data_IF_323655467532
#
_entry.id   IF_323655467532
#
_cell.length_a   1.000
_cell.length_b   1.000
_cell.length_c   1.000
_cell.angle_alpha   90.00
_cell.angle_beta   90.00
_cell.angle_gamma   90.00
#
_symmetry.space_group_name_H-M   'P 1'
#
loop_
_entity.id
_entity.type
_entity.pdbx_description
1 polymer ?
#
# COMPACT_ATOMS: atom_id res chain seq x y z
N UNK A 1 2.47 -6.87 -11.49
CA UNK A 1 3.92 -7.81 -10.72
C UNK A 1 5.16 -7.93 -11.42
N UNK A 2 5.75 -8.15 -10.38
CA UNK A 2 7.52 -7.67 -10.02
C UNK A 2 8.12 -9.70 -10.89
N UNK A 3 7.76 -10.30 -11.58
CA UNK A 3 8.69 -10.85 -12.72
C UNK A 3 9.70 -11.22 -12.01
N UNK A 4 11.06 -12.22 -12.13
CA UNK A 4 10.27 -13.13 -11.84
C UNK A 4 9.66 -13.68 -10.26
N UNK A 5 9.44 -12.75 -9.17
CA UNK A 5 9.38 -12.31 -8.30
C UNK A 5 7.28 -12.71 -7.77
N UNK A 6 7.40 -14.21 -8.04
CA UNK A 6 5.76 -14.02 -8.31
C UNK A 6 5.30 -15.03 -7.25
N UNK A 7 3.59 -15.66 -7.05
CA UNK A 7 3.37 -16.27 -6.45
C UNK A 7 2.46 -17.17 -7.40
N UNK A 8 2.29 -18.85 -7.00
CA UNK A 8 1.46 -19.15 -7.44
C UNK A 8 0.02 -19.53 -7.47
N UNK A 9 -0.64 -18.07 -6.33
CA UNK A 9 -1.97 -18.23 -6.21
C UNK A 9 -2.41 -16.68 -7.47
N UNK A 10 -3.22 -16.45 -7.30
CA UNK A 10 -3.68 -15.52 -8.26
C UNK A 10 -4.42 -14.20 -7.48
N UNK A 11 -3.65 -13.30 -7.22
CA UNK A 11 -3.72 -12.53 -6.54
C UNK A 11 -4.67 -11.23 -7.48
N UNK A 12 -5.05 -11.32 -8.48
CA UNK A 12 -6.01 -10.17 -9.41
C UNK A 12 -7.35 -10.57 -9.34
N UNK A 13 -7.96 -9.72 -9.70
CA UNK A 13 -9.73 -9.76 -9.80
C UNK A 13 -10.21 -10.50 -10.84
N UNK A 14 -8.72 -10.78 -11.88
CA UNK A 14 -9.57 -11.57 -13.08
C UNK A 14 -9.35 -13.84 -12.74
N UNK A 15 -9.04 -13.70 -11.46
CA UNK A 15 -8.98 -15.22 -10.80
C UNK A 15 -10.07 -15.42 -10.29
N UNK A 16 -11.24 -14.35 -10.32
CA UNK A 16 -12.19 -14.84 -10.10
C UNK A 16 -13.26 -15.66 -11.01
N UNK A 17 -12.79 -15.02 -11.91
CA UNK A 17 -13.78 -16.11 -13.14
C UNK A 17 -13.10 -17.47 -13.46
N UNK A 18 -12.13 -16.84 -13.66
CA UNK A 18 -11.26 -18.25 -13.98
C UNK A 18 -11.74 -19.60 -12.15
N UNK A 19 -11.35 -19.10 -11.55
CA UNK A 19 -11.65 -19.78 -10.06
C UNK A 19 -12.91 -20.11 -9.77
N UNK A 20 -13.85 -19.66 -9.70
CA UNK A 20 -15.01 -20.08 -9.35
C UNK A 20 -16.40 -19.95 -10.96
N UNK A 21 -15.51 -19.65 -11.77
CA UNK A 21 -16.49 -20.10 -13.56
C UNK A 21 -17.50 -19.19 -13.55
N UNK A 22 -17.29 -17.63 -12.85
CA UNK A 22 -18.41 -16.76 -12.69
C UNK A 22 -18.32 -15.75 -13.56
N UNK A 23 -19.25 -15.26 -14.37
CA UNK A 23 -18.62 -13.72 -14.97
C UNK A 23 -18.49 -12.35 -14.67
N UNK A 24 -17.52 -11.80 -14.83
CA UNK A 24 -16.93 -10.61 -13.62
C UNK A 24 -18.03 -9.70 -13.87
N UNK A 25 -18.90 -9.63 -14.57
CA UNK A 25 -20.26 -8.45 -14.93
C UNK A 25 -20.95 -9.18 -13.99
N UNK A 26 -21.43 -10.08 -13.04
CA UNK A 26 -21.80 -10.05 -11.86
C UNK A 26 -21.57 -9.97 -10.78
N UNK A 27 -19.78 -9.26 -10.52
CA UNK A 27 -19.37 -8.81 -9.47
C UNK A 27 -19.33 -7.36 -9.31
N UNK A 28 -20.56 -6.56 -8.66
CA UNK A 28 -20.66 -5.21 -8.15
C UNK A 28 -19.96 -4.60 -7.74
N UNK A 29 -18.69 -5.09 -6.52
CA UNK A 29 -18.20 -4.71 -5.54
C UNK A 29 -16.87 -5.01 -6.22
N UNK A 30 -15.85 -4.53 -5.64
CA UNK A 30 -14.59 -5.14 -5.98
C UNK A 30 -13.87 -4.49 -4.44
N UNK A 31 -13.09 -4.95 -3.48
CA UNK A 31 -12.99 -4.09 -2.43
C UNK A 31 -10.93 -4.86 -2.12
N UNK A 32 -10.28 -3.58 -2.53
CA UNK A 32 -8.84 -3.87 -2.51
C UNK A 32 -8.50 -3.35 -0.91
N UNK A 33 -7.34 -4.59 -0.10
CA UNK A 33 -7.21 -4.29 1.31
C UNK A 33 -5.88 -4.40 0.86
N UNK A 34 -5.27 -2.78 1.71
CA UNK A 34 -4.09 -2.29 1.86
C UNK A 34 -3.95 -2.24 2.70
N UNK A 35 -2.58 -1.98 3.46
CA UNK A 35 -1.73 -1.57 4.63
C UNK A 35 -1.93 -0.11 4.55
N UNK A 36 -1.39 0.80 5.90
CA UNK A 36 -0.91 1.90 5.82
C UNK A 36 0.14 2.26 5.29
N UNK A 37 1.13 1.33 5.30
CA UNK A 37 2.18 0.99 4.59
C UNK A 37 2.64 -0.20 4.16
N UNK A 38 3.69 -0.13 3.23
CA UNK A 38 4.31 -1.02 2.11
C UNK A 38 4.73 -2.26 2.92
N UNK A 39 4.51 -3.54 2.76
CA UNK A 39 5.61 -4.63 2.82
C UNK A 39 5.97 -5.61 1.98
N UNK A 40 6.77 -6.70 2.10
CA UNK A 40 7.19 -7.19 1.04
C UNK A 40 7.92 -8.22 2.34
N UNK A 41 7.70 -9.90 0.95
CA UNK A 41 8.20 -11.16 1.78
C UNK A 41 9.07 -11.32 0.65
N UNK A 42 10.12 -11.87 0.64
CA UNK A 42 11.05 -12.88 0.22
C UNK A 42 11.78 -11.25 -0.95
N UNK A 43 12.24 -11.73 -1.47
CA UNK A 43 13.36 -11.31 -2.69
C UNK A 43 12.53 -10.15 -4.10
N UNK A 44 13.19 -9.51 -4.96
CA UNK A 44 12.60 -8.35 -5.74
C UNK A 44 12.93 -7.03 -5.31
N UNK A 45 12.31 -5.82 -6.14
CA UNK A 45 12.31 -4.85 -6.34
C UNK A 45 11.48 -4.22 -5.24
N UNK A 46 11.96 -3.22 -4.09
CA UNK A 46 10.86 -2.69 -3.15
C UNK A 46 11.67 -1.54 -3.00
N UNK A 47 11.09 -0.02 -3.92
CA UNK A 47 12.28 1.11 -4.23
C UNK A 47 11.90 1.84 -2.94
N UNK A 48 10.24 1.89 -2.32
CA UNK A 48 10.23 2.36 -1.04
C UNK A 48 10.51 1.54 0.62
N UNK A 49 11.20 0.44 0.14
CA UNK A 49 11.42 -0.03 1.70
C UNK A 49 13.28 1.05 2.68
N UNK A 50 12.82 0.65 3.67
CA UNK A 50 13.48 1.59 4.57
C UNK A 50 13.74 0.73 5.14
N UNK A 51 15.75 1.03 5.26
CA UNK A 51 16.91 0.64 6.18
C UNK A 51 17.23 0.67 7.12
N UNK A 52 16.45 1.90 7.50
CA UNK A 52 16.75 2.97 8.88
C UNK A 52 15.67 2.37 9.94
N UNK A 53 16.24 3.27 10.61
CA UNK A 53 14.83 2.99 12.27
C UNK A 53 13.66 2.57 12.07
N UNK A 54 13.02 4.02 11.07
CA UNK A 54 11.29 3.93 10.67
C UNK A 54 11.28 2.54 10.24
N UNK A 55 11.92 1.72 9.28
CA UNK A 55 11.76 0.85 8.72
C UNK A 55 11.37 -0.31 9.71
N UNK A 56 12.49 -0.40 10.67
CA UNK A 56 12.56 -1.31 11.88
C UNK A 56 11.61 -0.79 12.72
N UNK A 57 11.21 0.11 12.98
CA UNK A 57 9.66 0.77 13.91
C UNK A 57 8.52 0.36 13.57
N UNK A 58 8.54 0.06 12.04
CA UNK A 58 7.17 -0.02 11.32
C UNK A 58 6.85 -1.84 11.53
N UNK A 59 7.97 -2.51 11.03
CA UNK A 59 8.23 -3.67 11.48
C UNK A 59 8.11 -4.59 13.23
N UNK A 60 8.30 -3.63 14.26
CA UNK A 60 8.56 -4.31 15.43
C UNK A 60 6.56 -4.08 15.71
N UNK A 61 6.43 -2.69 15.38
CA UNK A 61 4.75 -2.01 16.06
C UNK A 61 3.77 -3.41 15.05
N UNK A 62 4.08 -3.10 14.04
CA UNK A 62 3.24 -3.52 13.10
C UNK A 62 3.29 -5.41 13.46
N UNK A 63 4.12 -5.81 14.06
CA UNK A 63 5.04 -7.50 14.03
C UNK A 63 4.55 -8.04 12.87
N UNK A 64 5.56 -7.20 12.12
CA UNK A 64 5.48 -7.83 10.81
C UNK A 64 6.56 -8.94 10.56
N UNK A 65 6.22 -10.24 10.44
CA UNK A 65 7.04 -11.17 10.67
C UNK A 65 6.09 -12.43 10.09
N UNK A 66 6.79 -13.75 9.10
CA UNK A 66 5.85 -14.30 8.68
C UNK A 66 5.49 -15.69 9.62
N UNK A 67 4.03 -15.54 9.59
CA UNK A 67 3.24 -16.41 10.61
C UNK A 67 4.06 -17.77 11.12
N UNK A 68 4.19 -18.73 10.01
CA UNK A 68 4.80 -19.87 9.67
C UNK A 68 6.29 -19.63 10.46
N UNK A 69 7.80 -18.95 8.95
CA UNK A 69 8.55 -18.74 9.64
C UNK A 69 9.48 -18.13 10.34
N UNK A 70 8.43 -17.07 10.94
CA UNK A 70 8.74 -15.93 12.03
C UNK A 70 10.06 -15.02 11.02
N UNK A 71 10.08 -14.92 9.90
CA UNK A 71 10.85 -14.66 8.88
C UNK A 71 10.66 -12.95 9.00
N UNK A 72 11.67 -11.95 9.42
CA UNK A 72 10.85 -10.65 9.08
C UNK A 72 10.78 -10.14 7.74
N UNK A 73 9.72 -9.17 7.88
CA UNK A 73 9.08 -8.65 6.59
C UNK A 73 9.59 -7.53 6.09
N UNK A 74 9.92 -7.22 5.18
CA UNK A 74 10.94 -5.96 4.34
C UNK A 74 9.66 -4.97 4.81
N UNK A 75 9.81 -3.67 5.25
CA UNK A 75 8.57 -2.05 5.25
C UNK A 75 9.51 -1.29 4.93
N UNK A 76 8.51 -0.57 4.12
CA UNK A 76 8.23 0.59 3.85
C UNK A 76 7.35 1.43 3.39
N UNK A 77 8.12 3.16 3.26
CA UNK A 77 6.55 3.64 3.61
C UNK A 77 5.38 3.70 2.07
N UNK A 78 4.30 3.73 2.29
CA UNK A 78 2.90 3.79 1.41
C UNK A 78 3.43 3.95 -0.32
N UNK A 79 3.25 3.19 -0.91
CA UNK A 79 3.56 3.43 -2.29
C UNK A 79 1.87 3.52 -3.28
N UNK A 80 2.18 4.84 -3.17
CA UNK A 80 0.53 5.39 -4.11
C UNK A 80 0.47 4.79 -5.26
N UNK A 81 2.11 4.83 -5.85
CA UNK A 81 1.95 4.46 -7.53
C UNK A 81 1.50 3.26 -7.67
N UNK A 82 2.09 2.19 -6.71
CA UNK A 82 2.03 0.57 -7.26
C UNK A 82 0.49 0.59 -6.51
N UNK A 83 -0.17 1.03 -5.53
CA UNK A 83 -1.77 1.48 -4.92
C UNK A 83 -2.73 1.78 -6.32
N UNK A 84 -2.15 2.38 -6.60
CA UNK A 84 -2.88 3.08 -8.11
C UNK A 84 -2.94 2.15 -8.98
N UNK A 85 -1.91 1.81 -9.66
CA UNK A 85 -1.78 0.33 -10.49
C UNK A 85 -2.54 -0.34 -10.21
N UNK A 86 -2.52 -1.07 -9.02
CA UNK A 86 -3.19 -2.44 -8.28
C UNK A 86 -4.88 -1.83 -8.53
N UNK A 87 -5.46 -0.64 -8.38
CA UNK A 87 -6.73 -0.34 -8.24
C UNK A 87 -7.06 -0.32 -9.86
N UNK A 88 -6.57 0.02 -10.93
CA UNK A 88 -6.36 -0.11 -12.58
C UNK A 88 -6.57 -1.12 -12.93
N UNK A 89 -5.66 -2.32 -12.42
CA UNK A 89 -5.86 -4.02 -13.12
C UNK A 89 -6.62 -4.33 -12.61
N UNK A 90 -7.06 -4.14 -11.21
CA UNK A 90 -8.26 -5.01 -10.12
C UNK A 90 -9.87 -4.28 -10.68
N UNK A 91 -9.76 -3.42 -10.86
CA UNK A 91 -11.14 -2.80 -11.00
C UNK A 91 -11.75 -2.65 -9.55
N UNK A 92 -10.92 -2.02 -8.43
CA UNK A 92 -11.60 -2.15 -7.62
C UNK A 92 -12.44 -0.73 -7.08
N UNK A 93 -13.28 -0.97 -6.68
CA UNK A 93 -14.31 0.46 -6.49
C UNK A 93 -14.03 0.85 -5.24
N UNK A 94 -12.92 0.43 -4.17
CA UNK A 94 -13.20 0.86 -3.42
C UNK A 94 -11.93 0.02 -2.49
N UNK A 95 -11.31 0.72 -1.58
CA UNK A 95 -10.36 0.23 -0.39
C UNK A 95 -10.52 -0.24 1.26
N UNK A 96 -10.04 -0.80 1.63
CA UNK A 96 -9.84 -1.05 2.89
C UNK A 96 -8.31 -0.59 3.50
N UNK A 97 -8.18 0.08 3.92
CA UNK A 97 -6.86 0.67 4.96
C UNK A 97 -6.79 -0.19 6.63
N UNK A 98 -5.84 -0.96 6.15
CA UNK A 98 -5.41 -1.46 7.72
C UNK A 98 -4.04 -0.86 8.31
N UNK A 99 -4.25 -0.99 9.55
CA UNK A 99 -2.90 -1.29 10.42
C UNK A 99 -2.83 0.63 10.16
N UNK A 100 -3.52 1.23 10.40
CA UNK A 100 -3.43 2.87 10.33
C UNK A 100 -2.79 3.15 11.68
N UNK A 101 -3.19 2.57 13.27
CA UNK A 101 -2.57 2.72 14.16
C UNK A 101 -0.77 2.76 14.47
N UNK A 102 -0.58 2.19 13.83
CA UNK A 102 1.10 1.90 13.68
C UNK A 102 1.39 3.10 13.45
N UNK A 103 0.88 3.56 12.63
CA UNK A 103 1.62 5.41 11.95
C UNK A 103 1.25 6.01 13.31
N UNK A 104 0.66 5.82 14.57
CA UNK A 104 0.23 6.88 15.58
C UNK A 104 1.64 7.09 16.10
N UNK A 105 2.72 6.50 16.16
CA UNK A 105 4.01 6.51 17.17
C UNK A 105 5.43 7.92 15.99
N UNK A 106 4.69 8.25 14.47
CA UNK A 106 5.65 8.73 13.61
C UNK A 106 5.58 9.96 13.77
N UNK A 107 6.49 10.63 13.79
CA UNK A 107 6.63 12.31 13.70
C UNK A 107 6.42 12.66 12.74
N UNK A 108 6.78 12.10 11.01
CA UNK A 108 7.24 11.97 9.84
C UNK A 108 6.36 10.90 9.28
N UNK A 109 5.38 10.87 8.38
CA UNK A 109 4.90 9.81 7.48
C UNK A 109 5.18 10.50 5.77
N UNK A 110 5.33 9.59 4.76
CA UNK A 110 5.88 9.52 3.84
C UNK A 110 4.87 8.38 3.07
N UNK A 111 4.46 9.54 1.44
CA UNK A 111 3.80 8.45 0.74
C UNK A 111 4.30 8.97 -0.57
N UNK A 112 4.83 7.65 -1.25
CA UNK A 112 5.43 7.91 -2.90
C UNK A 112 4.53 8.05 -3.51
N UNK A 113 4.71 9.40 -4.32
CA UNK A 113 3.74 9.43 -5.29
C UNK A 113 4.76 9.65 -6.79
N UNK A 114 5.61 9.28 -6.93
CA UNK A 114 6.37 9.38 -8.33
C UNK A 114 7.78 8.62 -8.44
N UNK A 115 8.63 8.28 -9.20
CA UNK A 115 9.46 7.75 -9.38
C UNK A 115 10.35 8.47 -10.13
N UNK A 116 11.51 8.50 -9.67
CA UNK A 116 12.38 8.84 -10.87
C UNK A 116 12.99 8.10 -11.53
N UNK A 117 13.09 7.61 -12.74
CA UNK A 117 13.56 7.06 -13.58
C UNK A 117 13.53 7.28 -15.10
N UNK A 118 15.39 7.11 -15.52
CA UNK A 118 15.44 7.41 -16.88
C UNK A 118 15.68 8.80 -17.19
N UNK A 119 16.06 9.86 -16.37
CA UNK A 119 16.24 10.98 -16.37
C UNK A 119 14.94 11.28 -16.07
N UNK A 120 13.27 10.80 -15.79
CA UNK A 120 12.59 11.92 -15.96
C UNK A 120 11.53 11.14 -14.42
N UNK A 121 10.22 11.83 -13.90
CA UNK A 121 9.64 11.35 -13.13
C UNK A 121 8.55 10.25 -13.84
N UNK A 122 8.07 9.70 -13.60
CA UNK A 122 6.85 9.14 -13.67
C UNK A 122 5.67 8.57 -12.24
N UNK A 123 4.46 8.67 -12.65
CA UNK A 123 3.48 7.91 -11.32
C UNK A 123 3.11 7.07 -12.18
N UNK A 124 3.35 6.41 -13.15
CA UNK A 124 2.92 5.51 -13.95
C UNK A 124 3.80 4.29 -13.67
N UNK A 125 3.04 3.20 -13.23
CA UNK A 125 3.56 1.52 -13.04
C UNK A 125 4.22 1.15 -13.60
N UNK A 126 3.04 0.97 -15.12
CA UNK A 126 3.23 0.39 -15.93
C UNK A 126 4.70 0.40 -17.16
N UNK A 127 5.33 2.12 -16.85
CA UNK A 127 6.85 2.47 -17.44
C UNK A 127 7.89 1.95 -16.23
N UNK A 128 7.54 0.97 -15.48
CA UNK A 128 8.64 0.53 -14.30
C UNK A 128 9.01 -0.87 -14.23
N UNK A 129 7.83 -1.66 -14.72
CA UNK A 129 7.46 -2.96 -14.33
C UNK A 129 8.90 -3.57 -14.61
N UNK A 130 9.79 -3.21 -16.13
CA UNK A 130 10.73 -4.31 -16.11
C UNK A 130 12.11 -3.78 -15.10
N UNK A 131 12.01 -2.60 -14.77
CA UNK A 131 13.29 -2.06 -14.25
C UNK A 131 13.09 -1.76 -13.24
N UNK A 132 11.92 -1.76 -12.19
CA UNK A 132 11.90 -1.37 -10.58
C UNK A 132 12.46 -1.07 -9.80
N UNK A 133 14.31 -1.75 -9.91
CA UNK A 133 14.88 -2.09 -8.84
C UNK A 133 15.69 -0.85 -9.41
N UNK A 134 15.67 -0.05 -10.38
CA UNK A 134 16.39 1.22 -10.46
C UNK A 134 15.23 2.85 -10.16
N UNK A 135 14.52 2.43 -9.83
CA UNK A 135 13.90 3.55 -9.70
C UNK A 135 13.39 3.93 -8.61
N UNK A 136 13.84 5.25 -8.49
CA UNK A 136 13.84 6.26 -7.18
C UNK A 136 12.77 6.45 -6.67
N UNK A 137 11.88 6.74 -5.60
CA UNK A 137 11.06 7.25 -5.21
C UNK A 137 11.00 8.70 -4.53
N UNK A 138 10.13 9.24 -4.87
CA UNK A 138 9.98 10.44 -4.66
C UNK A 138 8.77 10.92 -3.52
N UNK A 139 8.55 11.35 -2.47
CA UNK A 139 7.83 11.35 -1.33
C UNK A 139 7.21 12.86 -1.20
N UNK A 140 5.75 12.67 -1.07
CA UNK A 140 5.08 13.64 -0.32
C UNK A 140 5.24 13.57 1.37
N UNK A 141 5.40 14.50 1.98
CA UNK A 141 5.98 14.65 3.14
C UNK A 141 4.28 14.63 4.58
N UNK A 142 4.29 14.04 5.19
CA UNK A 142 2.93 13.98 6.05
C UNK A 142 3.32 14.61 7.47
N UNK A 143 3.18 15.14 8.32
CA UNK A 143 3.37 15.53 9.73
C UNK A 143 2.43 14.41 9.96
N UNK A 144 3.39 13.55 11.18
CA UNK A 144 2.31 12.45 11.69
C UNK A 144 1.47 13.01 13.35
N UNK A 145 0.32 12.32 13.04
CA UNK A 145 -0.21 13.13 14.16
C UNK A 145 -0.27 12.90 15.48
N UNK A 146 0.51 11.97 16.02
CA UNK A 146 0.74 10.93 17.25
C UNK A 146 -0.07 11.06 18.26
N UNK A 147 -1.37 10.91 18.21
CA UNK A 147 -2.79 10.25 18.35
C UNK A 147 -2.88 9.02 18.58
N UNK A 148 -3.56 8.59 19.83
CA UNK A 148 -4.12 7.08 19.46
C UNK A 148 -5.24 6.87 18.62
N UNK A 149 -5.25 6.70 16.94
CA UNK A 149 -6.21 5.62 16.26
C UNK A 149 -6.93 4.80 16.80
N UNK A 150 -6.34 4.08 17.78
CA UNK A 150 -7.27 2.99 18.00
C UNK A 150 -8.39 2.82 19.17
N UNK A 151 -9.47 1.87 18.52
CA UNK A 151 -10.76 2.50 19.33
C UNK A 151 -11.58 3.08 18.78
N UNK A 152 -11.39 3.94 17.82
CA UNK A 152 -11.74 5.18 17.00
C UNK A 152 -13.00 4.06 15.69
N UNK A 153 -14.59 4.54 16.02
CA UNK A 153 -15.17 3.61 15.22
C UNK A 153 -16.28 4.81 14.05
N UNK A 154 -15.34 5.30 13.61
CA UNK A 154 -15.97 6.40 12.96
C UNK A 154 -15.16 7.56 12.47
N UNK A 155 -15.25 7.99 11.18
CA UNK A 155 -14.37 8.73 10.22
C UNK A 155 -14.03 10.10 10.99
N UNK A 156 -14.95 10.67 11.55
CA UNK A 156 -15.13 12.16 11.75
C UNK A 156 -14.28 12.90 13.37
N UNK A 157 -14.05 10.95 14.20
CA UNK A 157 -13.57 11.13 15.65
C UNK A 157 -12.05 11.00 15.27
N UNK A 158 -11.61 10.45 13.91
CA UNK A 158 -10.07 10.73 13.73
C UNK A 158 -9.53 11.89 13.47
N UNK A 159 -8.16 11.85 14.22
CA UNK A 159 -7.43 13.05 14.15
C UNK A 159 -7.23 13.59 12.81
N UNK A 160 -7.79 15.37 12.71
CA UNK A 160 -7.39 16.02 11.39
C UNK A 160 -6.11 15.28 10.43
N UNK A 161 -5.12 15.15 10.79
CA UNK A 161 -3.95 15.05 10.26
C UNK A 161 -4.00 13.16 9.62
N UNK A 162 -4.60 12.33 10.46
CA UNK A 162 -4.86 11.35 10.06
C UNK A 162 -5.94 11.28 8.57
N UNK A 163 -6.87 11.82 8.95
CA UNK A 163 -8.49 12.11 7.78
C UNK A 163 -7.41 12.58 6.92
N UNK A 164 -6.56 13.34 6.79
CA UNK A 164 -5.95 14.50 5.49
C UNK A 164 -4.60 13.03 4.72
N UNK A 165 -4.47 12.52 5.81
CA UNK A 165 -3.65 11.24 4.98
C UNK A 165 -4.24 10.17 4.34
N UNK A 166 -5.19 9.63 4.97
CA UNK A 166 -6.68 9.00 4.21
C UNK A 166 -6.92 9.36 2.88
N UNK A 167 -7.49 10.83 3.47
CA UNK A 167 -7.94 11.48 2.12
C UNK A 167 -7.07 11.87 1.17
N UNK A 168 -5.77 12.02 0.87
CA UNK A 168 -4.99 12.37 0.07
C UNK A 168 -4.52 10.40 -0.58
N UNK A 169 -4.89 9.27 0.23
CA UNK A 169 -4.59 8.34 -0.45
C UNK A 169 -5.34 7.87 -1.36
N UNK A 170 -7.15 8.38 -0.57
CA UNK A 170 -8.17 7.83 -1.47
C UNK A 170 -8.13 8.94 -2.94
N UNK A 171 -7.56 10.15 -3.04
CA UNK A 171 -7.70 10.77 -4.40
C UNK A 171 -6.84 10.64 -5.05
N UNK A 172 -5.67 10.16 -4.72
CA UNK A 172 -4.33 9.66 -5.41
C UNK A 172 -4.95 8.70 -6.52
N UNK A 173 -5.39 7.44 -5.67
CA UNK A 173 -5.56 6.06 -6.34
C UNK A 173 -7.19 6.11 -7.61
N UNK A 174 -7.97 7.07 -6.91
CA UNK A 174 -8.99 7.40 -7.01
C UNK A 174 -9.96 6.49 -7.22
N UNK A 175 -10.30 6.00 -5.75
CA UNK A 175 -11.51 5.41 -5.25
C UNK A 175 -11.45 5.39 -3.99
N UNK A 176 -12.35 5.44 -3.24
CA UNK A 176 -12.37 5.91 -2.12
C UNK A 176 -12.29 4.81 -0.91
N UNK A 177 -11.56 5.31 0.27
CA UNK A 177 -10.95 4.52 0.86
C UNK A 177 -12.60 4.30 2.02
N UNK A 178 -13.26 3.39 2.14
CA UNK A 178 -14.39 3.06 3.18
C UNK A 178 -14.21 2.11 4.10
N UNK A 179 -13.17 1.39 4.46
CA UNK A 179 -12.74 0.88 5.69
C UNK A 179 -11.78 0.90 6.22
N UNK A 180 -11.63 0.94 7.69
CA UNK A 180 -10.12 1.56 8.71
C UNK A 180 -10.11 0.70 9.72
N UNK A 181 -9.21 0.02 9.76
CA UNK A 181 -8.58 -1.16 10.68
C UNK A 181 -7.41 -1.45 11.09
#
# INVERSE_FOLDING_TARGET
GTYPFVTSSSPSSGGIATGLGLPLTKVNRIVGIFKAYTTRVGKGPFPTELFNTDGEKLRELGKEYGATTGRPRRCGWFDAVEAKYSVQINGFTEITLTKLDILDHFDKIKICTSYEYNGGNTDQMSRLISDLSDAKPNYKNFIGWNESTNGIDNYEGLPKKTREYIQFISDFIGVPVKIIS
#
